data_IF_291736946002
#
_entry.id   IF_291736946002
#
_cell.length_a   1.000
_cell.length_b   1.000
_cell.length_c   1.000
_cell.angle_alpha   90.00
_cell.angle_beta   90.00
_cell.angle_gamma   90.00
#
_symmetry.space_group_name_H-M   'P 1'
#
loop_
_entity.id
_entity.type
_entity.pdbx_description
1 polymer ?
#
# COMPACT_ATOMS: atom_id res chain seq x y z
N UNK A 1 13.13 1.92 -51.06
CA UNK A 1 12.80 0.42 -51.39
C UNK A 1 12.09 -0.22 -50.12
N UNK A 2 12.18 0.77 -48.80
CA UNK A 2 11.20 0.37 -47.74
C UNK A 2 9.51 0.53 -47.81
N UNK A 3 9.28 1.75 -48.65
CA UNK A 3 8.29 1.63 -49.29
C UNK A 3 7.78 1.00 -50.00
N UNK A 4 8.33 0.43 -51.01
CA UNK A 4 7.64 -1.41 -52.05
C UNK A 4 7.41 -1.68 -51.23
N UNK A 5 8.22 -2.41 -50.31
CA UNK A 5 8.22 -3.38 -49.32
C UNK A 5 7.14 -3.29 -48.34
N UNK A 6 6.37 -2.23 -47.97
CA UNK A 6 5.66 -2.26 -47.46
C UNK A 6 4.20 -1.91 -48.39
N UNK A 7 4.38 -1.68 -49.24
CA UNK A 7 3.03 -1.88 -50.24
C UNK A 7 2.96 -3.05 -50.85
N UNK A 8 3.79 -4.03 -50.79
CA UNK A 8 3.70 -5.08 -51.10
C UNK A 8 3.22 -6.28 -49.83
N UNK A 9 3.95 -5.90 -48.91
CA UNK A 9 3.27 -6.62 -47.71
C UNK A 9 1.52 -6.25 -47.40
N UNK A 10 1.56 -4.91 -47.66
CA UNK A 10 0.28 -4.85 -47.38
C UNK A 10 -0.78 -5.18 -48.34
N UNK A 11 -0.42 -5.32 -49.80
CA UNK A 11 -1.36 -6.05 -50.56
C UNK A 11 -1.51 -7.34 -50.57
N UNK A 12 -0.11 -8.00 -49.89
CA UNK A 12 -0.44 -9.28 -49.67
C UNK A 12 -1.00 -9.83 -48.56
N UNK A 13 -1.10 -9.12 -47.48
CA UNK A 13 -2.00 -9.00 -46.10
C UNK A 13 -3.73 -8.47 -46.71
N UNK A 14 -4.04 -8.34 -47.50
CA UNK A 14 -5.15 -7.48 -48.01
C UNK A 14 -6.35 -8.82 -48.85
N UNK A 15 -5.14 -9.36 -49.22
CA UNK A 15 -5.31 -10.85 -50.44
C UNK A 15 -5.98 -11.88 -49.69
N UNK A 16 -5.07 -12.51 -48.11
CA UNK A 16 -5.12 -13.32 -47.33
C UNK A 16 -5.75 -13.15 -46.29
N UNK A 17 -6.79 -12.65 -46.26
CA UNK A 17 -7.53 -11.16 -44.71
C UNK A 17 -7.98 -12.04 -43.81
N UNK A 18 -8.27 -13.57 -43.83
CA UNK A 18 -8.42 -14.66 -42.65
C UNK A 18 -7.15 -14.57 -41.93
N UNK A 19 -6.86 -14.76 -43.21
CA UNK A 19 -4.98 -16.11 -42.14
C UNK A 19 -4.03 -14.24 -41.84
N UNK A 20 -4.17 -13.42 -42.30
CA UNK A 20 -4.06 -12.36 -41.62
C UNK A 20 -4.89 -11.84 -40.19
N UNK A 21 -5.68 -11.93 -40.13
CA UNK A 21 -6.73 -11.46 -39.15
C UNK A 21 -6.50 -12.47 -37.86
N UNK A 22 -6.83 -14.35 -38.17
CA UNK A 22 -5.70 -14.53 -37.05
C UNK A 22 -4.65 -14.16 -36.73
N UNK A 23 -3.66 -14.75 -37.43
CA UNK A 23 -2.45 -14.14 -36.63
C UNK A 23 -2.50 -12.61 -35.75
N UNK A 24 -3.13 -11.64 -36.24
CA UNK A 24 -2.84 -10.53 -35.91
C UNK A 24 -3.88 -10.52 -34.45
N UNK A 25 -4.92 -11.21 -34.62
CA UNK A 25 -5.55 -11.24 -33.49
C UNK A 25 -5.01 -11.78 -32.07
N UNK A 26 -4.53 -13.03 -32.82
CA UNK A 26 -4.01 -14.38 -31.73
C UNK A 26 -2.30 -13.03 -30.84
N UNK A 27 -1.52 -12.51 -32.13
CA UNK A 27 -0.84 -11.74 -31.41
C UNK A 27 -1.00 -10.48 -30.69
N UNK A 28 -2.29 -10.05 -30.92
CA UNK A 28 -2.69 -8.80 -30.06
C UNK A 28 -2.96 -9.15 -28.98
N UNK A 29 -3.79 -10.46 -29.13
CA UNK A 29 -4.70 -10.85 -27.55
C UNK A 29 -3.39 -11.54 -26.51
N UNK A 30 -2.41 -12.32 -27.07
CA UNK A 30 -1.26 -12.80 -26.40
C UNK A 30 -0.11 -11.41 -25.70
N UNK A 31 -0.01 -10.31 -26.38
CA UNK A 31 0.50 -8.83 -26.25
C UNK A 31 -0.18 -8.53 -25.03
N UNK A 32 -1.84 -8.19 -25.39
CA UNK A 32 -1.86 -7.32 -24.35
C UNK A 32 -2.29 -8.37 -23.36
N UNK A 33 -2.47 -9.56 -23.11
CA UNK A 33 -2.47 -10.65 -21.92
C UNK A 33 -1.39 -10.72 -21.25
N UNK A 34 0.02 -10.33 -21.59
CA UNK A 34 1.54 -9.79 -21.60
C UNK A 34 1.18 -8.69 -20.80
N UNK A 35 1.23 -7.28 -21.63
CA UNK A 35 0.90 -6.24 -20.61
C UNK A 35 -0.27 -6.19 -19.40
N UNK A 36 -1.23 -7.00 -19.64
CA UNK A 36 -2.16 -7.09 -18.22
C UNK A 36 -1.42 -7.47 -17.22
N UNK A 37 -0.81 -8.93 -17.16
CA UNK A 37 0.22 -9.05 -16.17
C UNK A 37 1.40 -8.69 -15.71
N UNK A 38 2.06 -8.22 -16.89
CA UNK A 38 3.34 -7.23 -16.57
C UNK A 38 2.59 -5.95 -15.69
N UNK A 39 1.39 -5.10 -15.76
CA UNK A 39 1.17 -4.05 -15.24
C UNK A 39 0.38 -4.61 -13.88
N UNK A 40 -0.08 -5.40 -13.65
CA UNK A 40 -0.62 -5.79 -12.56
C UNK A 40 0.78 -6.32 -11.94
N UNK A 41 1.97 -6.97 -12.33
CA UNK A 41 3.07 -7.22 -11.26
C UNK A 41 3.66 -5.54 -10.94
N UNK A 42 3.66 -5.17 -11.29
CA UNK A 42 4.57 -3.90 -11.52
C UNK A 42 3.63 -2.71 -10.47
N UNK A 43 2.23 -2.80 -10.60
CA UNK A 43 1.34 -2.62 -9.45
C UNK A 43 1.64 -3.32 -8.03
N UNK A 44 1.87 -4.25 -8.02
CA UNK A 44 1.68 -4.88 -6.62
C UNK A 44 3.38 -4.84 -6.11
N UNK A 45 4.00 -4.65 -7.31
CA UNK A 45 5.68 -4.58 -6.37
C UNK A 45 6.04 -2.65 -6.05
N UNK A 46 5.38 -1.87 -6.37
CA UNK A 46 5.14 0.09 -6.24
C UNK A 46 4.22 0.01 -4.72
N UNK A 47 3.69 -1.08 -4.53
CA UNK A 47 2.88 -0.81 -3.07
C UNK A 47 4.29 -0.70 -2.19
N UNK A 48 4.12 0.46 -0.86
CA UNK A 48 4.78 0.58 -0.04
C UNK A 48 5.60 1.36 -0.14
N UNK A 49 6.22 1.99 -1.61
CA UNK A 49 7.10 2.24 -2.14
C UNK A 49 7.59 4.05 -2.05
N UNK A 50 6.49 4.41 -1.51
CA UNK A 50 6.07 6.24 -1.58
C UNK A 50 6.65 6.79 -0.77
N UNK A 51 7.23 6.08 0.43
CA UNK A 51 7.97 6.61 1.80
C UNK A 51 9.70 6.82 1.25
N UNK A 52 9.83 7.64 1.24
CA UNK A 52 11.68 7.95 1.37
C UNK A 52 12.72 6.82 1.40
N UNK A 53 12.54 6.52 2.69
CA UNK A 53 13.09 5.60 3.30
C UNK A 53 12.37 4.03 3.38
N UNK A 54 11.75 3.82 2.00
CA UNK A 54 11.11 2.40 2.01
C UNK A 54 11.55 1.21 2.44
N UNK A 55 12.69 1.16 1.93
CA UNK A 55 13.11 0.03 2.26
C UNK A 55 14.18 -0.42 3.76
N UNK A 56 13.66 0.45 4.53
CA UNK A 56 14.08 0.54 5.76
C UNK A 56 12.88 0.18 6.69
N UNK A 57 11.87 0.60 6.47
CA UNK A 57 10.83 0.82 7.02
C UNK A 57 10.05 -1.13 7.83
N UNK A 58 10.41 -1.33 8.79
CA UNK A 58 9.98 -2.43 8.83
C UNK A 58 9.03 -2.87 9.58
N UNK A 59 8.07 -4.05 9.78
CA UNK A 59 7.14 -4.08 11.00
C UNK A 59 7.80 -5.21 12.03
N UNK A 60 7.55 -4.85 13.52
CA UNK A 60 8.27 -5.54 13.68
C UNK A 60 6.77 -6.95 14.17
N UNK A 61 6.84 -8.15 14.21
CA UNK A 61 6.01 -9.44 14.50
C UNK A 61 6.28 -10.24 15.38
N UNK A 62 5.38 -10.64 15.99
CA UNK A 62 6.08 -11.74 17.34
C UNK A 62 5.93 -13.43 16.37
N UNK A 63 6.16 -13.88 16.65
CA UNK A 63 6.78 -15.40 16.37
C UNK A 63 5.77 -16.36 17.83
N UNK A 64 4.76 -16.96 17.42
CA UNK A 64 4.12 -18.05 18.33
C UNK A 64 4.62 -19.67 18.41
N UNK A 65 5.57 -19.91 18.95
CA UNK A 65 5.63 -21.66 19.12
C UNK A 65 4.82 -22.40 19.06
N UNK A 66 3.64 -22.67 18.70
CA UNK A 66 2.73 -23.96 19.21
C UNK A 66 2.96 -25.43 18.01
N UNK A 67 3.13 -26.52 19.12
CA UNK A 67 3.54 -28.25 19.35
C UNK A 67 2.72 -28.78 17.85
N UNK A 68 1.33 -27.70 17.67
CA UNK A 68 0.39 -28.49 16.84
C UNK A 68 0.73 -27.56 15.45
N UNK A 69 0.61 -26.02 15.40
CA UNK A 69 0.91 -25.36 14.02
C UNK A 69 2.29 -24.64 13.66
N UNK A 70 3.26 -25.38 14.70
CA UNK A 70 4.81 -25.08 14.60
C UNK A 70 4.90 -23.30 14.63
N UNK A 71 5.62 -22.28 13.71
CA UNK A 71 5.62 -20.95 13.74
C UNK A 71 4.34 -20.59 13.48
N UNK A 72 4.11 -19.93 13.98
CA UNK A 72 2.81 -18.92 14.03
C UNK A 72 3.64 -17.11 14.01
N UNK A 73 3.00 -16.45 12.69
CA UNK A 73 3.68 -15.34 12.86
C UNK A 73 2.26 -14.41 13.29
N UNK A 74 2.61 -13.83 13.88
CA UNK A 74 1.04 -12.66 14.63
C UNK A 74 1.96 -11.16 14.44
N UNK A 75 0.94 -10.19 14.15
CA UNK A 75 0.78 -9.01 13.77
C UNK A 75 0.83 -8.02 15.30
N UNK A 76 0.41 -8.55 16.06
CA UNK A 76 0.80 -7.94 17.76
C UNK A 76 1.93 -8.37 18.46
N UNK A 77 2.49 -7.64 18.39
CA UNK A 77 3.61 -7.50 19.17
C UNK A 77 3.39 -6.73 21.05
N UNK A 78 3.63 -7.57 22.14
CA UNK A 78 3.80 -7.14 23.23
C UNK A 78 4.39 -5.78 23.81
N UNK A 79 3.29 -5.17 24.24
CA UNK A 79 3.67 -3.92 24.32
C UNK A 79 4.66 -4.11 25.20
N UNK A 80 5.14 -4.04 26.08
CA UNK A 80 6.37 -4.55 27.08
C UNK A 80 8.07 -5.13 26.22
N UNK A 81 7.67 -5.46 25.63
CA UNK A 81 8.72 -6.17 24.57
C UNK A 81 8.51 -4.69 23.32
N UNK A 82 7.77 -4.12 22.93
CA UNK A 82 8.30 -2.97 22.22
C UNK A 82 9.26 -1.70 23.48
N UNK A 83 8.62 -2.04 23.73
CA UNK A 83 8.98 -0.83 25.07
C UNK A 83 10.76 -0.86 25.44
N UNK A 84 10.80 -2.22 25.35
CA UNK A 84 12.53 -3.44 25.76
C UNK A 84 12.81 -2.67 24.78
N UNK A 85 12.83 -2.70 23.53
CA UNK A 85 12.94 -2.96 22.15
C UNK A 85 13.91 -1.37 21.36
N UNK A 86 13.22 -0.46 21.93
CA UNK A 86 13.40 0.98 21.89
C UNK A 86 14.68 1.14 22.98
N UNK A 87 14.85 0.65 24.37
CA UNK A 87 16.26 0.78 24.36
C UNK A 87 17.26 -0.17 24.36
N UNK A 88 17.04 -1.31 24.20
CA UNK A 88 17.77 -2.26 24.09
C UNK A 88 18.40 -2.58 21.92
N UNK A 89 17.69 -2.00 21.32
CA UNK A 89 17.97 -2.39 19.68
C UNK A 89 18.48 -1.24 19.49
N UNK A 90 19.56 -0.98 19.23
CA UNK A 90 20.78 0.71 18.86
C UNK A 90 20.54 0.55 17.34
N UNK A 91 19.66 -0.43 16.31
CA UNK A 91 19.41 -0.19 14.89
C UNK A 91 18.08 0.34 14.79
N UNK A 92 17.78 0.62 15.44
CA UNK A 92 15.97 1.50 15.02
C UNK A 92 16.45 2.65 15.68
N UNK A 93 16.24 3.60 14.08
CA UNK A 93 16.54 4.71 14.19
C UNK A 93 15.08 5.66 14.90
N UNK A 94 13.91 5.25 14.65
CA UNK A 94 12.26 5.73 14.97
C UNK A 94 11.98 4.33 15.00
N UNK A 95 10.90 4.19 16.39
CA UNK A 95 9.68 3.02 16.33
C UNK A 95 8.84 3.87 16.69
N UNK A 96 7.42 3.28 16.01
CA UNK A 96 6.08 3.69 16.31
C UNK A 96 5.24 2.52 16.50
N UNK A 97 3.81 2.81 17.56
CA UNK A 97 3.20 1.43 17.91
C UNK A 97 2.07 2.01 16.58
N UNK A 98 1.46 1.26 16.17
CA UNK A 98 0.41 1.49 15.54
C UNK A 98 -0.99 0.32 15.76
N UNK A 99 -2.11 1.16 16.46
CA UNK A 99 -2.93 0.19 16.67
C UNK A 99 -4.40 0.40 15.98
N UNK A 100 -5.05 -0.29 15.15
CA UNK A 100 -5.78 -0.46 14.39
C UNK A 100 -7.30 -0.50 16.05
N UNK A 101 -7.95 0.43 15.75
CA UNK A 101 -9.05 0.64 16.29
C UNK A 101 -10.37 0.56 15.43
N UNK A 102 -11.29 -0.82 15.93
CA UNK A 102 -12.49 -1.04 15.46
C UNK A 102 -13.49 -0.18 15.94
N UNK A 103 -13.13 1.37 16.26
CA UNK A 103 -14.09 2.43 17.02
C UNK A 103 -14.44 3.79 15.96
N UNK A 104 -15.68 3.86 15.84
CA UNK A 104 -15.99 5.10 14.95
C UNK A 104 -16.40 6.36 15.62
N UNK A 105 -14.49 7.30 14.67
CA UNK A 105 -14.67 8.68 14.93
C UNK A 105 -15.66 9.45 14.17
N UNK A 106 -16.25 10.39 14.85
CA UNK A 106 -17.34 10.82 14.44
C UNK A 106 -17.05 12.97 14.87
N UNK A 107 -16.68 13.44 13.84
CA UNK A 107 -16.51 14.73 13.77
C UNK A 107 -18.04 15.66 14.23
N UNK A 108 -17.82 16.05 15.67
CA UNK A 108 -19.10 16.71 16.26
C UNK A 108 -19.48 17.69 15.25
N UNK A 109 -21.04 18.40 15.06
CA UNK A 109 -21.16 19.17 14.97
C UNK A 109 -21.46 20.73 15.98
N UNK A 110 -20.79 21.78 15.55
CA UNK A 110 -20.97 22.86 16.49
C UNK A 110 -21.81 23.31 16.81
N UNK A 111 -22.79 23.29 15.67
CA UNK A 111 -24.11 24.10 15.88
C UNK A 111 -25.51 23.12 16.65
N UNK A 112 -24.75 22.08 16.85
CA UNK A 112 -25.98 20.80 17.61
C UNK A 112 -26.59 20.04 16.40
N UNK A 113 -26.86 18.69 16.83
CA UNK A 113 -27.60 17.86 16.12
C UNK A 113 -26.67 16.63 15.47
N UNK A 114 -27.14 16.21 14.18
CA UNK A 114 -26.02 14.76 13.79
C UNK A 114 -24.74 15.14 13.82
N UNK A 115 -23.79 14.41 13.53
CA UNK A 115 -22.56 14.82 13.34
C UNK A 115 -21.79 14.97 11.87
N UNK A 116 -21.11 16.16 11.55
CA UNK A 116 -21.04 16.31 10.74
C UNK A 116 -20.21 15.07 9.18
N UNK A 117 -19.64 14.20 10.24
CA UNK A 117 -18.89 12.91 9.43
C UNK A 117 -18.76 12.11 10.41
N UNK A 118 -18.95 10.86 10.25
CA UNK A 118 -18.76 9.13 10.80
C UNK A 118 -18.04 8.36 9.91
N UNK A 119 -16.55 8.15 10.32
CA UNK A 119 -15.78 7.46 10.12
C UNK A 119 -16.01 5.98 10.84
N UNK A 120 -16.05 4.83 10.47
CA UNK A 120 -16.46 3.50 11.12
C UNK A 120 -15.80 2.52 10.24
N UNK A 121 -16.07 1.42 11.28
CA UNK A 121 -15.30 0.07 10.68
C UNK A 121 -15.51 -0.10 9.20
N UNK A 122 -17.07 0.17 8.82
CA UNK A 122 -17.82 -0.08 7.01
C UNK A 122 -17.34 1.20 6.58
N UNK A 123 -16.41 2.37 6.78
CA UNK A 123 -15.63 3.41 6.05
C UNK A 123 -14.64 2.96 5.46
N UNK A 124 -14.11 3.60 4.16
CA UNK A 124 -12.90 3.24 3.71
C UNK A 124 -11.60 4.04 4.10
N UNK A 125 -11.95 4.80 5.14
CA UNK A 125 -11.41 5.99 6.21
C UNK A 125 -11.22 4.89 7.17
N UNK A 126 -10.02 4.78 7.33
CA UNK A 126 -9.99 3.66 8.86
C UNK A 126 -9.16 4.95 9.61
N UNK A 127 -9.42 5.02 11.15
CA UNK A 127 -8.43 5.83 12.26
C UNK A 127 -7.61 4.82 12.95
N UNK A 128 -6.30 5.03 13.36
CA UNK A 128 -5.64 4.46 13.89
C UNK A 128 -5.13 5.42 15.00
N UNK A 129 -4.59 4.26 16.33
CA UNK A 129 -4.40 5.44 17.33
C UNK A 129 -2.25 4.95 16.82
N UNK A 130 -1.44 6.07 16.89
CA UNK A 130 -0.04 6.00 16.36
C UNK A 130 0.65 6.76 17.71
N UNK A 131 1.85 6.26 17.55
CA UNK A 131 3.16 6.92 18.58
C UNK A 131 3.57 8.54 18.07
N UNK A 132 3.51 9.65 18.55
CA UNK A 132 4.11 10.73 17.67
C UNK A 132 5.43 10.28 17.05
N UNK A 133 6.27 9.55 17.20
CA UNK A 133 7.47 8.75 16.48
C UNK A 133 6.87 8.38 14.88
N UNK A 134 5.90 7.94 14.83
CA UNK A 134 5.08 7.61 13.50
C UNK A 134 5.48 8.38 12.37
N UNK A 135 5.52 10.14 12.92
CA UNK A 135 5.59 10.82 11.68
C UNK A 135 7.13 11.28 11.32
N UNK A 136 7.82 10.74 12.34
CA UNK A 136 9.62 10.31 11.70
C UNK A 136 9.77 9.02 10.86
N UNK A 137 9.37 8.01 11.14
CA UNK A 137 8.80 6.87 10.37
C UNK A 137 8.05 7.50 8.86
N UNK A 138 7.54 7.52 9.09
CA UNK A 138 6.64 7.67 7.72
C UNK A 138 6.84 9.38 7.51
N UNK A 139 7.15 9.13 6.05
CA UNK A 139 7.44 10.86 5.37
C UNK A 139 5.90 11.59 4.99
N UNK A 140 5.03 11.72 5.62
CA UNK A 140 3.83 11.99 5.22
C UNK A 140 3.87 13.82 5.12
N UNK A 141 3.15 13.72 3.67
CA UNK A 141 2.68 15.37 3.16
C UNK A 141 1.72 16.00 4.53
N UNK A 142 2.02 17.34 5.59
CA UNK A 142 1.12 17.68 6.12
C UNK A 142 -0.10 18.64 5.54
N UNK A 143 -0.88 18.58 5.37
CA UNK A 143 -1.80 19.70 4.88
C UNK A 143 -2.09 20.95 5.87
N UNK A 144 -2.43 20.38 7.09
CA UNK A 144 -2.26 21.37 7.98
C UNK A 144 -2.00 20.74 9.80
N UNK A 145 -1.43 21.52 10.39
CA UNK A 145 -0.83 21.56 11.78
C UNK A 145 1.00 21.42 11.51
N UNK A 146 1.12 21.00 12.88
CA UNK A 146 2.44 20.78 12.99
C UNK A 146 3.21 19.32 13.29
N UNK A 147 3.61 18.52 12.63
CA UNK A 147 4.17 17.14 12.95
C UNK A 147 5.00 17.00 14.48
N UNK A 148 5.73 17.65 14.50
CA UNK A 148 6.34 17.80 16.35
C UNK A 148 6.15 17.75 17.09
N UNK A 149 4.60 18.69 17.27
CA UNK A 149 3.45 18.64 18.15
C UNK A 149 2.40 17.57 18.36
N UNK A 150 2.34 16.86 17.01
CA UNK A 150 0.65 15.91 16.96
C UNK A 150 0.93 15.03 17.65
N UNK A 151 -0.02 14.14 18.43
CA UNK A 151 0.00 12.93 19.41
C UNK A 151 0.88 13.27 20.32
N UNK A 152 1.15 14.64 21.06
CA UNK A 152 2.09 14.62 22.18
C UNK A 152 0.88 14.38 23.53
N UNK A 153 0.07 14.95 23.12
CA UNK A 153 -1.28 14.79 24.60
C UNK A 153 -2.56 13.79 24.14
N UNK A 154 -2.97 12.97 24.81
CA UNK A 154 -3.92 12.61 24.90
C UNK A 154 -5.48 13.34 24.46
N UNK A 155 -5.94 12.82 22.95
CA UNK A 155 -6.89 13.07 22.68
C UNK A 155 -6.81 14.77 21.17
N UNK A 156 -5.57 14.52 21.20
CA UNK A 156 -5.17 15.72 20.07
C UNK A 156 -4.81 14.97 18.90
#
# INVERSE_FOLDING_TARGET
MLFNHLKIAWRSLRKNKIYAAVNVVGLAVGIAAALLIFRMVSYELSFNKNFANYNRITRVVAIDKTPEEGEVYTVCTPIPAMDAMESTVSQFEAMARVREVWSSITIPNPAGGPPLKKFGISSPELGFFADPAFFKVFDLNWLAGDPATALAEPNT
#
